data_IF_915968739452
#
_entry.id   IF_915968739452
#
_cell.length_a   1.000
_cell.length_b   1.000
_cell.length_c   1.000
_cell.angle_alpha   90.00
_cell.angle_beta   90.00
_cell.angle_gamma   90.00
#
_symmetry.space_group_name_H-M   'P 1'
#
loop_
_entity.id
_entity.type
_entity.pdbx_description
1 polymer ?
#
# COMPACT_ATOMS: atom_id res chain seq x y z
N UNK A 1 -15.68 -0.31 -24.54
CA UNK A 1 -15.98 -2.07 -24.17
C UNK A 1 -14.86 -2.73 -23.53
N UNK A 2 -14.95 -3.39 -22.39
CA UNK A 2 -13.82 -3.99 -21.77
C UNK A 2 -14.06 -5.32 -22.42
N UNK A 3 -12.40 -5.99 -23.15
CA UNK A 3 -12.21 -7.02 -23.53
C UNK A 3 -12.57 -7.97 -22.28
N UNK A 4 -12.32 -7.67 -20.55
CA UNK A 4 -12.61 -8.71 -20.05
C UNK A 4 -13.46 -9.37 -19.50
N UNK A 5 -15.07 -8.24 -19.76
CA UNK A 5 -16.31 -8.43 -19.65
C UNK A 5 -16.25 -10.02 -20.10
N UNK A 6 -15.96 -9.96 -21.87
CA UNK A 6 -16.52 -10.84 -22.90
C UNK A 6 -15.45 -11.59 -22.83
N UNK A 7 -14.35 -11.91 -22.54
CA UNK A 7 -13.43 -12.91 -21.86
C UNK A 7 -13.99 -14.05 -21.34
N UNK A 8 -13.47 -15.11 -22.14
CA UNK A 8 -13.74 -16.37 -21.69
C UNK A 8 -13.32 -16.74 -20.02
N UNK A 9 -13.14 -18.01 -19.86
CA UNK A 9 -13.29 -18.37 -18.57
C UNK A 9 -11.51 -18.54 -18.48
N UNK A 10 -11.25 -19.28 -19.41
CA UNK A 10 -9.38 -19.58 -19.10
C UNK A 10 -8.99 -17.92 -20.18
N UNK A 11 -8.97 -17.60 -20.05
CA UNK A 11 -8.73 -15.95 -20.76
C UNK A 11 -8.56 -15.34 -19.71
N UNK A 12 -9.22 -15.02 -19.22
CA UNK A 12 -9.50 -14.46 -17.26
C UNK A 12 -8.59 -14.88 -16.69
N UNK A 13 -8.37 -16.24 -16.53
CA UNK A 13 -7.16 -16.78 -15.83
C UNK A 13 -6.10 -16.74 -15.98
N UNK A 14 -5.79 -16.49 -17.33
CA UNK A 14 -4.40 -16.78 -17.70
C UNK A 14 -3.92 -15.45 -18.20
N UNK A 15 -5.32 -13.91 -18.51
CA UNK A 15 -5.05 -12.76 -18.44
C UNK A 15 -4.80 -12.29 -20.10
N UNK A 16 -5.35 -13.37 -21.43
CA UNK A 16 -5.30 -13.42 -22.79
C UNK A 16 -5.46 -12.32 -23.48
N UNK A 17 -7.20 -11.76 -22.08
CA UNK A 17 -7.67 -10.77 -23.18
C UNK A 17 -6.96 -9.34 -23.24
N UNK A 18 -5.71 -8.90 -22.43
CA UNK A 18 -5.12 -7.72 -22.15
C UNK A 18 -4.07 -7.78 -23.71
N UNK A 19 -3.65 -9.19 -24.38
CA UNK A 19 -2.16 -9.15 -25.05
C UNK A 19 -2.94 -8.44 -26.30
N UNK A 20 -4.33 -7.91 -26.97
CA UNK A 20 -4.92 -6.98 -27.86
C UNK A 20 -4.27 -5.63 -27.99
N UNK A 21 -4.10 -5.44 -26.40
CA UNK A 21 -3.78 -3.88 -25.69
C UNK A 21 -1.94 -3.69 -26.09
N UNK A 22 -1.08 -4.75 -25.42
CA UNK A 22 -0.01 -5.31 -25.78
C UNK A 22 0.64 -4.99 -27.32
N UNK A 23 0.26 -5.86 -28.43
CA UNK A 23 0.55 -5.60 -29.45
C UNK A 23 0.02 -4.57 -29.83
N UNK A 24 -0.85 -3.80 -29.61
CA UNK A 24 -1.20 -2.16 -30.19
C UNK A 24 0.06 -1.50 -29.53
N UNK A 25 0.47 -1.18 -28.24
CA UNK A 25 1.65 -0.94 -27.72
C UNK A 25 2.86 -0.72 -28.12
N UNK A 26 2.84 -2.67 -28.89
CA UNK A 26 4.05 -2.35 -29.38
C UNK A 26 4.50 -2.15 -30.96
N UNK A 27 2.90 -1.64 -31.67
CA UNK A 27 3.27 -1.34 -32.65
C UNK A 27 3.11 0.04 -33.23
N UNK A 28 2.43 0.75 -32.18
CA UNK A 28 2.44 2.23 -31.69
C UNK A 28 2.04 2.99 -30.32
N UNK A 29 2.65 4.09 -29.84
CA UNK A 29 2.52 4.67 -29.04
C UNK A 29 1.17 4.34 -28.50
N UNK A 30 0.90 4.38 -27.36
CA UNK A 30 -0.60 4.37 -26.59
C UNK A 30 -1.41 5.94 -26.68
N UNK A 31 -2.44 5.68 -27.25
CA UNK A 31 -3.40 6.86 -26.94
C UNK A 31 -4.19 6.68 -25.28
N UNK A 32 -4.64 7.98 -25.44
CA UNK A 32 -6.19 7.72 -23.94
C UNK A 32 -7.11 7.16 -24.98
N UNK A 33 -7.26 7.75 -26.07
CA UNK A 33 -8.26 6.91 -26.67
C UNK A 33 -8.65 5.56 -27.17
N UNK A 34 -7.53 4.88 -27.17
CA UNK A 34 -6.74 3.34 -26.93
C UNK A 34 -7.44 2.46 -26.10
N UNK A 35 -7.58 3.53 -24.93
CA UNK A 35 -7.81 2.90 -23.30
C UNK A 35 -9.52 2.23 -23.56
N UNK A 36 -9.26 1.19 -23.15
CA UNK A 36 -10.43 0.25 -22.14
C UNK A 36 -11.83 1.65 -21.19
N UNK A 37 -12.82 1.38 -21.21
CA UNK A 37 -13.80 1.88 -20.26
C UNK A 37 -13.62 1.03 -19.35
N UNK A 38 -13.36 1.21 -17.91
CA UNK A 38 -13.42 0.63 -17.09
C UNK A 38 -15.08 0.01 -16.68
N UNK A 39 -15.06 -1.84 -16.95
CA UNK A 39 -16.16 -2.61 -16.31
C UNK A 39 -16.71 -1.91 -15.13
N UNK A 40 -18.42 -2.22 -15.60
CA UNK A 40 -19.35 -1.54 -14.42
C UNK A 40 -19.33 -1.67 -12.74
N UNK A 41 -18.86 -3.05 -12.73
CA UNK A 41 -18.25 -2.84 -11.24
C UNK A 41 -17.25 -2.16 -10.17
N UNK A 42 -16.35 -1.39 -11.39
CA UNK A 42 -15.11 -1.08 -10.99
C UNK A 42 -15.64 0.89 -11.46
N UNK A 43 -16.63 1.02 -11.60
CA UNK A 43 -17.17 2.42 -11.84
C UNK A 43 -17.41 3.28 -9.99
N UNK A 44 -17.33 4.70 -10.15
CA UNK A 44 -17.19 4.81 -8.74
C UNK A 44 -18.79 4.88 -8.28
N UNK A 45 -19.33 4.87 -9.08
CA UNK A 45 -21.45 4.93 -8.84
C UNK A 45 -21.65 3.32 -8.48
N UNK A 46 -21.08 2.16 -8.95
CA UNK A 46 -20.73 1.57 -8.05
C UNK A 46 -20.37 0.80 -7.50
N UNK A 47 -19.11 1.66 -7.20
CA UNK A 47 -18.14 1.25 -6.06
C UNK A 47 -18.45 2.01 -4.41
N UNK A 48 -18.94 3.03 -5.15
CA UNK A 48 -20.03 4.38 -3.65
C UNK A 48 -21.39 3.38 -3.44
N UNK A 49 -22.25 2.64 -4.31
CA UNK A 49 -23.37 1.67 -3.88
C UNK A 49 -23.28 0.84 -3.03
N UNK A 50 -22.63 0.50 -3.20
CA UNK A 50 -21.85 -1.11 -2.33
C UNK A 50 -21.25 -0.18 -0.56
N UNK A 51 -20.51 0.66 -0.57
CA UNK A 51 -20.29 1.40 0.31
C UNK A 51 -21.23 2.22 0.91
N UNK A 52 -21.95 2.84 0.65
CA UNK A 52 -23.01 3.71 1.26
C UNK A 52 -24.16 3.04 1.89
N UNK A 53 -24.45 1.89 1.30
CA UNK A 53 -25.46 0.77 1.86
C UNK A 53 -25.14 0.64 3.17
N UNK A 54 -23.68 0.03 3.26
CA UNK A 54 -22.99 -0.14 5.16
C UNK A 54 -22.40 1.12 5.57
N UNK A 55 -22.21 2.38 5.26
CA UNK A 55 -21.46 3.26 5.62
C UNK A 55 -22.68 4.69 6.08
N UNK A 56 -23.37 4.68 5.40
CA UNK A 56 -24.61 5.66 5.70
C UNK A 56 -26.02 5.35 6.95
N UNK A 57 -26.21 3.92 7.57
CA UNK A 57 -26.65 3.21 8.72
C UNK A 57 -25.75 3.29 9.58
N UNK A 58 -24.51 3.26 9.77
CA UNK A 58 -23.16 3.01 10.11
C UNK A 58 -22.80 4.81 10.77
N UNK A 59 -23.14 5.62 10.00
CA UNK A 59 -23.08 6.97 10.23
C UNK A 59 -23.74 7.48 11.05
N UNK A 60 -25.68 6.85 10.75
CA UNK A 60 -26.83 7.72 11.40
C UNK A 60 -26.81 7.03 12.93
N UNK A 61 -26.22 5.72 13.02
CA UNK A 61 -26.45 5.15 14.54
C UNK A 61 -25.48 5.22 15.39
N UNK A 62 -23.91 5.76 14.95
CA UNK A 62 -23.48 6.96 15.39
C UNK A 62 -23.95 8.02 15.91
N UNK A 63 -24.32 8.49 14.82
CA UNK A 63 -24.85 10.25 15.79
C UNK A 63 -26.34 9.70 16.32
N UNK A 64 -26.49 9.16 15.82
CA UNK A 64 -28.45 8.68 17.55
C UNK A 64 -27.20 8.40 18.94
N UNK A 65 -26.38 7.24 18.63
CA UNK A 65 -25.82 6.54 19.81
C UNK A 65 -25.22 8.22 20.78
N UNK A 66 -24.19 9.28 19.70
CA UNK A 66 -23.40 10.29 20.62
C UNK A 66 -24.69 11.28 21.07
N UNK A 67 -26.07 11.48 20.47
CA UNK A 67 -27.01 12.32 20.94
C UNK A 67 -27.01 11.81 21.80
N UNK A 68 -27.62 10.40 22.41
CA UNK A 68 -27.87 9.58 23.47
C UNK A 68 -27.15 9.87 24.90
N UNK A 69 -26.00 9.72 24.47
CA UNK A 69 -24.57 10.02 25.73
C UNK A 69 -24.36 11.51 26.06
N UNK A 70 -24.38 11.89 25.41
CA UNK A 70 -24.53 13.81 25.23
C UNK A 70 -25.60 14.43 26.44
N UNK A 71 -27.22 13.26 26.11
CA UNK A 71 -28.15 13.80 27.20
C UNK A 71 -27.79 13.25 28.38
N UNK A 72 -26.96 11.78 28.50
CA UNK A 72 -26.36 11.09 29.48
C UNK A 72 -25.25 12.01 30.23
N UNK A 73 -24.96 13.19 29.77
CA UNK A 73 -23.90 13.68 30.34
C UNK A 73 -22.26 13.11 30.02
N UNK A 74 -21.90 12.36 29.63
CA UNK A 74 -20.95 11.82 28.68
C UNK A 74 -20.15 12.68 27.96
N UNK A 75 -19.32 13.30 27.94
CA UNK A 75 -18.61 14.28 27.11
C UNK A 75 -17.80 13.53 25.59
N UNK A 76 -17.46 11.92 25.90
CA UNK A 76 -17.19 11.24 25.01
C UNK A 76 -17.45 11.34 23.49
N UNK A 77 -17.28 11.80 22.35
CA UNK A 77 -17.89 11.85 20.93
C UNK A 77 -17.25 10.49 20.31
N UNK A 78 -18.16 9.85 19.83
CA UNK A 78 -17.97 8.26 18.65
C UNK A 78 -17.44 8.66 17.69
N UNK A 79 -15.92 9.11 17.66
CA UNK A 79 -15.72 9.04 16.12
C UNK A 79 -16.02 7.84 15.19
N UNK A 80 -16.32 8.15 13.94
CA UNK A 80 -16.80 7.07 12.93
C UNK A 80 -15.48 6.99 12.62
N UNK A 81 -15.37 5.75 11.96
CA UNK A 81 -14.31 5.02 12.00
C UNK A 81 -14.09 4.59 10.20
N UNK A 82 -13.76 5.13 8.93
CA UNK A 82 -13.67 4.46 8.13
C UNK A 82 -13.04 3.59 7.88
N UNK A 83 -12.21 2.90 8.69
CA UNK A 83 -11.32 1.48 7.75
C UNK A 83 -12.89 0.75 8.31
N UNK A 84 -13.66 0.48 9.44
CA UNK A 84 -14.25 -0.52 9.72
C UNK A 84 -15.56 -0.41 8.45
N UNK A 85 -15.95 0.49 8.26
CA UNK A 85 -17.07 0.84 6.85
C UNK A 85 -16.24 -0.17 5.83
N UNK A 86 -14.83 0.10 5.72
CA UNK A 86 -14.18 -0.02 4.62
C UNK A 86 -14.03 -1.92 4.67
N UNK A 87 -13.66 -2.23 5.81
CA UNK A 87 -13.77 -4.05 6.17
C UNK A 87 -14.97 -4.53 5.79
N UNK A 88 -16.19 -3.71 6.14
CA UNK A 88 -17.14 -4.64 6.20
C UNK A 88 -17.68 -4.80 4.97
N UNK A 89 -17.60 -3.70 4.23
CA UNK A 89 -17.62 -3.75 2.68
C UNK A 89 -16.93 -4.69 1.85
N UNK A 90 -15.39 -5.03 1.98
CA UNK A 90 -14.73 -5.32 1.62
C UNK A 90 -14.42 -6.62 1.80
N UNK A 91 -14.70 -6.91 3.05
CA UNK A 91 -14.32 -8.53 3.66
C UNK A 91 -14.42 -9.45 2.90
N UNK A 92 -15.72 -9.94 1.99
CA UNK A 92 -15.71 -11.42 1.08
C UNK A 92 -14.65 -11.37 0.57
N UNK A 93 -14.46 -10.23 -0.27
CA UNK A 93 -13.42 -10.44 -1.07
C UNK A 93 -11.81 -10.45 -0.60
N UNK A 94 -11.66 -9.99 0.53
CA UNK A 94 -10.22 -9.78 0.95
C UNK A 94 -9.98 -11.44 1.68
N UNK A 95 -11.06 -11.96 2.21
CA UNK A 95 -11.29 -13.58 2.73
C UNK A 95 -11.13 -14.22 1.31
N UNK A 96 -11.44 -14.25 0.49
CA UNK A 96 -11.52 -14.65 -0.64
C UNK A 96 -9.99 -15.03 -1.26
N UNK A 97 -9.32 -13.64 -1.37
CA UNK A 97 -8.11 -13.42 -2.09
C UNK A 97 -6.67 -13.74 -0.67
N UNK A 98 -7.42 -13.62 0.39
CA UNK A 98 -6.32 -14.27 1.48
C UNK A 98 -6.69 -15.84 1.58
N UNK A 99 -7.40 -16.60 1.24
CA UNK A 99 -7.59 -18.01 1.09
C UNK A 99 -6.60 -18.61 -0.22
N UNK A 100 -6.66 -17.82 -1.39
CA UNK A 100 -6.05 -18.20 -2.51
C UNK A 100 -4.43 -18.09 -2.07
N UNK A 101 -3.95 -16.85 -1.63
CA UNK A 101 -2.73 -16.97 -1.08
C UNK A 101 -2.50 -17.63 -0.23
N UNK A 102 -2.92 -18.29 0.74
CA UNK A 102 -2.70 -19.56 1.83
C UNK A 102 -2.37 -20.68 0.86
N UNK A 103 -3.11 -21.22 -0.18
CA UNK A 103 -2.99 -21.75 -1.30
C UNK A 103 -1.77 -22.05 -2.11
N UNK A 104 -1.85 -20.73 -2.59
CA UNK A 104 -0.46 -20.74 -3.34
C UNK A 104 0.98 -21.08 -2.48
N UNK A 105 1.19 -20.50 -1.14
CA UNK A 105 1.83 -20.88 -0.47
C UNK A 105 2.04 -21.77 0.11
N UNK A 106 0.91 -22.54 0.37
CA UNK A 106 1.65 -24.25 0.63
C UNK A 106 2.01 -24.91 -0.77
N UNK A 107 1.73 -24.39 -1.57
CA UNK A 107 2.40 -24.95 -2.68
C UNK A 107 3.57 -24.52 -3.47
N UNK A 108 4.12 -23.44 -2.74
CA UNK A 108 5.77 -23.58 -2.66
C UNK A 108 6.63 -24.52 -1.99
N UNK A 109 5.97 -25.14 -1.33
CA UNK A 109 6.75 -26.27 -0.19
C UNK A 109 6.39 -27.54 -0.63
N UNK A 110 5.90 -27.60 -1.49
CA UNK A 110 5.58 -29.36 -3.02
C UNK A 110 6.82 -29.68 -3.58
N UNK A 111 7.22 -28.25 -3.98
CA UNK A 111 8.31 -29.12 -4.94
C UNK A 111 9.65 -29.30 -4.27
N UNK A 112 10.03 -28.49 -3.36
CA UNK A 112 11.09 -29.52 -2.08
C UNK A 112 10.88 -30.92 -1.98
N UNK A 113 9.53 -31.03 -1.25
CA UNK A 113 9.55 -32.09 -1.00
C UNK A 113 9.40 -33.32 -2.13
N UNK A 114 9.04 -33.21 -3.51
CA UNK A 114 9.11 -33.96 -4.53
C UNK A 114 10.81 -34.25 -4.90
N UNK A 115 11.35 -32.92 -4.53
CA UNK A 115 12.82 -33.45 -5.18
C UNK A 115 13.15 -34.29 -3.99
N UNK A 116 12.97 -34.18 -3.13
CA UNK A 116 14.40 -35.25 -2.21
C UNK A 116 13.27 -36.28 -2.35
N UNK A 117 12.04 -36.85 -2.71
CA UNK A 117 11.42 -37.82 -3.01
C UNK A 117 12.07 -38.64 -4.80
N UNK A 118 12.11 -37.61 -5.28
CA UNK A 118 12.63 -37.97 -6.90
C UNK A 118 14.29 -38.50 -6.26
N UNK A 119 14.88 -38.12 -5.70
CA UNK A 119 16.41 -37.79 -5.19
C UNK A 119 16.44 -39.39 -4.69
N UNK A 120 15.74 -39.78 -3.80
CA UNK A 120 15.48 -41.11 -3.57
C UNK A 120 15.06 -42.45 -4.15
N UNK A 121 13.79 -41.89 -5.10
CA UNK A 121 13.76 -42.80 -6.32
C UNK A 121 14.83 -43.07 -7.16
N UNK A 122 16.44 -41.84 -7.29
CA UNK A 122 16.73 -42.00 -8.03
C UNK A 122 18.27 -42.80 -7.77
N UNK A 123 18.08 -42.95 -6.17
CA UNK A 123 18.93 -43.92 -5.46
C UNK A 123 19.31 -45.30 -5.81
N UNK A 124 20.22 -46.22 -6.15
CA UNK A 124 20.19 -47.38 -6.30
C UNK A 124 19.63 -48.45 -5.37
N UNK A 125 19.17 -48.10 -5.06
CA UNK A 125 19.00 -49.70 -3.96
C UNK A 125 16.95 -49.26 -3.62
N UNK A 126 16.22 -48.13 -4.51
CA UNK A 126 15.12 -48.19 -4.40
C UNK A 126 14.68 -49.08 -5.32
N UNK A 127 13.72 -50.02 -4.71
CA UNK A 127 12.89 -51.09 -5.93
C UNK A 127 11.47 -50.34 -5.76
N UNK A 128 11.41 -49.30 -6.33
CA UNK A 128 9.98 -48.43 -6.73
C UNK A 128 9.69 -48.70 -8.05
N UNK A 129 8.24 -48.88 -8.17
CA UNK A 129 7.52 -48.43 -9.92
C UNK A 129 8.41 -47.33 -10.45
N UNK A 130 8.40 -47.41 -11.87
CA UNK A 130 8.97 -46.55 -12.54
C UNK A 130 7.60 -45.27 -12.58
N UNK A 131 6.17 -45.54 -12.56
CA UNK A 131 5.25 -45.02 -12.61
C UNK A 131 5.46 -43.96 -11.24
N UNK A 132 6.43 -44.31 -10.42
CA UNK A 132 5.92 -43.07 -9.23
C UNK A 132 7.10 -42.25 -9.88
N UNK A 133 8.19 -42.61 -10.23
CA UNK A 133 9.29 -41.40 -11.02
C UNK A 133 8.47 -40.41 -12.31
N UNK A 134 7.83 -41.13 -13.32
CA UNK A 134 7.16 -40.23 -13.64
C UNK A 134 5.95 -39.32 -12.91
N UNK A 135 4.97 -39.86 -12.07
CA UNK A 135 4.47 -39.11 -11.15
C UNK A 135 5.03 -38.18 -10.75
N UNK A 136 6.35 -37.71 -9.62
CA UNK A 136 6.89 -37.04 -9.00
C UNK A 136 7.32 -35.95 -10.22
N UNK A 137 8.13 -36.42 -11.26
CA UNK A 137 8.59 -35.45 -12.40
C UNK A 137 7.27 -34.36 -12.88
N UNK A 138 6.11 -35.30 -13.18
CA UNK A 138 5.11 -34.35 -13.57
C UNK A 138 4.54 -33.74 -12.84
N UNK A 139 4.55 -34.24 -11.14
CA UNK A 139 4.17 -33.33 -10.06
C UNK A 139 5.32 -31.74 -10.55
N UNK A 140 6.33 -31.99 -10.05
CA UNK A 140 7.24 -30.97 -10.37
C UNK A 140 6.78 -29.77 -11.43
N UNK A 141 6.53 -30.16 -12.39
CA UNK A 141 5.93 -29.43 -13.21
C UNK A 141 4.75 -28.72 -12.97
N UNK A 142 3.22 -29.27 -11.96
CA UNK A 142 2.26 -29.20 -12.74
C UNK A 142 1.82 -27.76 -11.39
N UNK A 143 2.86 -28.53 -9.87
CA UNK A 143 2.91 -27.76 -8.69
C UNK A 143 3.42 -26.30 -9.17
N UNK A 144 4.45 -25.83 -9.36
CA UNK A 144 4.80 -24.29 -9.82
C UNK A 144 4.38 -23.50 -11.04
N UNK A 145 3.23 -24.55 -11.96
CA UNK A 145 2.80 -24.30 -13.04
C UNK A 145 1.13 -23.58 -11.85
N UNK A 146 0.38 -24.19 -11.14
CA UNK A 146 -0.40 -23.71 -10.34
C UNK A 146 0.11 -22.48 -9.30
N UNK A 147 1.07 -23.11 -9.24
CA UNK A 147 1.32 -22.06 -7.83
C UNK A 147 1.73 -20.25 -8.26
N UNK A 148 2.58 -20.18 -9.55
CA UNK A 148 2.44 -18.90 -10.54
C UNK A 148 0.91 -18.76 -10.39
N UNK A 149 -0.17 -19.44 -11.36
CA UNK A 149 -1.44 -18.96 -11.90
C UNK A 149 -1.96 -18.38 -10.78
N UNK A 150 -2.16 -18.92 -9.16
CA UNK A 150 -2.85 -18.86 -7.99
C UNK A 150 -1.80 -16.97 -8.02
N UNK A 151 -0.67 -17.48 -7.49
CA UNK A 151 0.19 -15.98 -7.22
C UNK A 151 -0.28 -14.98 -8.19
N UNK A 152 -0.65 -14.83 -9.27
CA UNK A 152 -0.85 -14.27 -10.18
C UNK A 152 -2.70 -13.55 -10.16
N UNK A 153 -3.13 -14.48 -10.26
CA UNK A 153 -5.01 -14.44 -9.93
C UNK A 153 -4.57 -13.40 -8.25
N UNK A 154 -3.77 -14.04 -7.12
CA UNK A 154 -3.91 -13.30 -6.27
C UNK A 154 -3.58 -10.94 -6.20
N UNK A 155 -2.41 -11.43 -7.46
CA UNK A 155 -1.93 -9.86 -7.40
C UNK A 155 -2.88 -9.41 -7.88
N UNK A 156 -3.59 -10.29 -9.38
CA UNK A 156 -4.36 -9.36 -9.81
C UNK A 156 -5.83 -8.88 -9.16
N UNK A 157 -6.68 -9.84 -7.96
CA UNK A 157 -7.36 -9.24 -7.20
C UNK A 157 -7.29 -8.91 -5.99
N UNK A 158 -6.05 -8.82 -5.41
CA UNK A 158 -5.65 -7.79 -4.46
C UNK A 158 -5.72 -6.42 -4.77
N UNK A 159 -5.23 -6.29 -6.04
CA UNK A 159 -4.93 -4.76 -6.86
C UNK A 159 -5.90 -4.29 -7.08
N UNK A 160 -7.16 -4.93 -7.73
CA UNK A 160 -8.06 -4.36 -8.11
C UNK A 160 -9.15 -3.56 -6.96
N UNK A 161 -9.34 -4.91 -5.64
CA UNK A 161 -9.54 -4.79 -4.37
C UNK A 161 -9.18 -3.51 -3.69
N UNK A 162 -7.85 -3.15 -3.91
CA UNK A 162 -7.20 -1.93 -3.37
C UNK A 162 -7.39 -0.82 -4.20
N UNK A 163 -7.83 -0.57 -5.01
CA UNK A 163 -7.85 0.37 -5.96
C UNK A 163 -9.66 0.95 -5.99
N UNK A 164 -10.56 -0.06 -5.98
CA UNK A 164 -11.89 0.06 -5.08
C UNK A 164 -11.99 1.20 -4.35
N UNK A 165 -10.99 0.17 -3.08
CA UNK A 165 -11.04 1.11 -1.84
C UNK A 165 -10.57 2.49 -1.86
N UNK A 166 -9.25 2.48 -2.74
CA UNK A 166 -9.22 3.84 -3.26
C UNK A 166 -10.03 5.17 -3.77
N UNK A 167 -10.48 4.34 -4.60
CA UNK A 167 -11.60 4.93 -5.34
C UNK A 167 -12.98 5.68 -4.52
N UNK A 168 -13.42 5.01 -3.34
CA UNK A 168 -13.81 4.79 -2.54
C UNK A 168 -13.65 5.86 -1.18
N UNK A 169 -12.35 6.25 -1.27
CA UNK A 169 -11.53 6.50 0.05
C UNK A 169 -12.13 8.03 -0.52
N UNK A 170 -11.53 8.39 -1.97
CA UNK A 170 -11.17 9.90 -2.70
C UNK A 170 -12.93 10.00 -2.75
N UNK A 171 -13.69 9.14 -3.26
CA UNK A 171 -14.91 9.70 -3.30
C UNK A 171 -15.36 10.09 -1.91
N UNK A 172 -15.22 9.52 -0.78
CA UNK A 172 -15.72 9.76 0.36
C UNK A 172 -14.94 11.55 1.14
N UNK A 173 -13.85 11.74 0.73
CA UNK A 173 -13.10 12.53 1.04
C UNK A 173 -13.78 13.97 0.09
N UNK A 174 -13.97 13.56 -0.73
CA UNK A 174 -14.64 14.69 -2.21
C UNK A 174 -16.20 14.65 -1.88
N UNK A 175 -16.79 14.23 -1.05
CA UNK A 175 -18.32 13.94 -0.72
C UNK A 175 -18.70 14.77 0.57
N UNK A 176 -17.39 14.79 1.30
CA UNK A 176 -17.15 15.76 2.44
C UNK A 176 -17.00 16.44 2.31
N UNK A 177 -15.92 17.07 1.62
CA UNK A 177 -15.77 18.53 0.87
C UNK A 177 -16.68 19.48 0.85
N UNK A 178 -17.88 19.44 0.22
CA UNK A 178 -19.17 19.81 -0.30
C UNK A 178 -19.59 20.22 0.91
N UNK A 179 -19.84 19.07 1.83
CA UNK A 179 -20.72 19.52 3.04
C UNK A 179 -19.91 20.17 4.69
N UNK A 180 -18.51 20.56 4.35
CA UNK A 180 -18.17 20.94 5.41
C UNK A 180 -17.98 22.31 5.65
N UNK A 181 -18.49 22.41 6.95
CA UNK A 181 -19.01 23.85 7.80
C UNK A 181 -17.11 24.76 7.47
N UNK A 182 -17.45 25.67 7.92
CA UNK A 182 -16.41 27.10 7.87
C UNK A 182 -15.77 26.71 8.95
N UNK A 183 -16.41 26.30 10.23
CA UNK A 183 -15.15 25.85 11.28
C UNK A 183 -14.64 24.58 11.09
N UNK A 184 -15.17 23.73 10.31
CA UNK A 184 -14.38 22.15 10.17
C UNK A 184 -13.76 22.16 9.01
N UNK A 185 -13.81 23.52 8.37
CA UNK A 185 -12.49 23.27 7.08
C UNK A 185 -11.33 24.41 7.25
N UNK A 186 -11.90 25.42 8.62
CA UNK A 186 -10.12 26.17 9.23
C UNK A 186 -9.59 25.37 9.73
N UNK A 187 -9.51 23.61 10.13
CA UNK A 187 -8.55 23.03 10.08
C UNK A 187 -7.78 22.03 9.41
N UNK A 188 -8.46 22.38 7.89
CA UNK A 188 -7.92 21.58 6.63
C UNK A 188 -7.52 22.47 5.83
N UNK A 189 -6.29 23.01 5.21
CA UNK A 189 -6.12 23.99 4.06
C UNK A 189 -5.99 23.12 2.75
N UNK A 190 -6.86 23.82 1.93
CA UNK A 190 -6.95 22.97 0.47
C UNK A 190 -6.08 21.64 0.14
N UNK A 191 -4.54 22.39 0.37
CA UNK A 191 -3.37 21.52 0.08
C UNK A 191 -3.27 20.43 0.54
N UNK A 192 -3.75 20.22 2.17
CA UNK A 192 -4.14 18.90 3.14
C UNK A 192 -4.63 17.98 2.42
N UNK A 193 -6.42 18.59 1.88
CA UNK A 193 -7.25 18.20 1.83
C UNK A 193 -6.71 17.14 -0.08
N UNK A 194 -5.98 18.09 -0.65
CA UNK A 194 -5.63 17.44 -2.01
C UNK A 194 -4.36 15.92 -1.78
N UNK A 195 -3.40 16.37 -0.41
CA UNK A 195 -2.77 15.45 0.07
C UNK A 195 -3.44 13.74 0.74
N UNK A 196 -4.46 14.46 1.60
CA UNK A 196 -5.56 13.44 1.77
C UNK A 196 -6.04 12.29 0.25
N UNK A 197 -6.40 13.36 -0.36
CA UNK A 197 -6.69 12.16 -1.79
C UNK A 197 -5.69 11.68 -2.52
N UNK A 198 -4.71 12.19 -2.53
CA UNK A 198 -3.36 11.58 -3.24
C UNK A 198 -2.39 10.70 -2.55
N UNK A 199 -1.95 11.36 -1.49
CA UNK A 199 -1.05 10.56 -0.54
C UNK A 199 -1.03 9.52 0.58
N UNK A 200 -2.19 9.96 0.86
CA UNK A 200 -3.12 9.37 1.94
C UNK A 200 -3.64 8.17 1.92
N UNK A 201 -4.19 8.37 0.76
CA UNK A 201 -5.28 7.33 -0.26
C UNK A 201 -4.26 6.20 -1.11
N UNK A 202 -3.09 6.65 -1.25
CA UNK A 202 -1.79 6.09 -1.65
C UNK A 202 -1.39 4.91 -0.70
N UNK A 203 -1.17 5.52 0.44
CA UNK A 203 -0.71 4.78 1.48
C UNK A 203 -1.21 3.56 1.78
N UNK A 204 -2.75 4.13 1.75
CA UNK A 204 -3.84 2.89 1.64
C UNK A 204 -3.98 1.85 1.12
N UNK A 205 -3.61 1.92 -0.39
CA UNK A 205 -3.56 1.17 -1.42
C UNK A 205 -2.25 0.12 -1.04
N UNK A 206 -1.54 0.77 -0.72
CA UNK A 206 0.17 0.21 -0.42
C UNK A 206 -0.41 -1.00 0.11
N UNK A 207 -0.23 -0.22 1.37
CA UNK A 207 -0.51 -1.17 3.15
C UNK A 207 -1.30 -2.47 2.54
N UNK A 208 -2.39 -2.09 1.75
CA UNK A 208 -3.39 -3.20 1.60
C UNK A 208 -2.87 -4.39 0.52
N UNK A 209 -2.60 -3.85 -0.14
CA UNK A 209 -1.60 -4.81 -1.49
C UNK A 209 -0.49 -5.63 -1.04
N UNK A 210 0.28 -5.38 0.57
CA UNK A 210 1.35 -5.84 1.12
C UNK A 210 0.74 -6.58 2.74
N UNK A 211 -0.86 -6.27 2.87
CA UNK A 211 -1.26 -7.11 4.04
C UNK A 211 -1.28 -8.21 3.77
N UNK A 212 -1.08 -9.49 2.65
CA UNK A 212 -1.16 -10.69 3.41
C UNK A 212 0.27 -11.13 3.08
N UNK A 213 1.12 -10.37 2.92
CA UNK A 213 2.34 -11.13 3.41
C UNK A 213 2.33 -10.99 4.84
N UNK A 214 1.92 -10.01 5.66
CA UNK A 214 2.43 -9.83 6.91
C UNK A 214 1.52 -11.89 7.82
N UNK A 215 0.66 -12.19 7.15
CA UNK A 215 0.82 -13.75 8.06
C UNK A 215 1.50 -14.35 7.31
N UNK A 216 1.23 -14.53 5.88
CA UNK A 216 1.90 -15.61 4.88
C UNK A 216 3.40 -15.27 5.50
N UNK A 217 3.98 -14.78 5.63
CA UNK A 217 6.06 -14.61 5.76
C UNK A 217 6.08 -15.13 6.59
N UNK A 218 5.42 -15.07 7.89
CA UNK A 218 5.69 -15.74 9.49
C UNK A 218 5.11 -17.50 8.83
N UNK A 219 3.88 -17.83 8.46
CA UNK A 219 3.38 -19.07 8.17
C UNK A 219 4.90 -19.94 7.40
N UNK A 220 5.09 -18.72 6.39
CA UNK A 220 6.33 -19.75 5.45
C UNK A 220 7.51 -19.96 6.22
N UNK A 221 7.58 -18.98 6.80
CA UNK A 221 8.89 -19.38 7.64
C UNK A 221 9.29 -20.37 8.41
N UNK A 222 7.93 -20.76 9.57
CA UNK A 222 7.46 -21.60 10.17
C UNK A 222 7.78 -23.48 9.79
N UNK A 223 6.85 -23.06 8.66
CA UNK A 223 6.52 -24.84 7.48
C UNK A 223 8.01 -24.33 7.17
N UNK A 224 8.57 -23.61 6.51
CA UNK A 224 10.28 -23.77 6.17
C UNK A 224 11.17 -24.30 6.61
N UNK A 225 10.96 -24.18 7.95
CA UNK A 225 11.65 -24.41 9.35
C UNK A 225 11.42 -25.97 9.70
N UNK A 226 10.62 -25.81 9.90
CA UNK A 226 10.03 -27.72 9.87
C UNK A 226 9.93 -28.17 9.05
N UNK A 227 10.20 -28.21 8.09
CA UNK A 227 10.98 -28.90 7.14
C UNK A 227 12.64 -29.25 6.55
N UNK A 228 13.22 -28.20 6.75
CA UNK A 228 14.25 -27.77 6.92
C UNK A 228 14.85 -28.71 8.11
N UNK A 229 14.38 -28.83 9.24
CA UNK A 229 14.67 -29.14 10.87
C UNK A 229 14.89 -31.04 10.53
N UNK A 230 13.03 -31.39 9.41
CA UNK A 230 12.75 -32.41 9.10
C UNK A 230 14.40 -33.10 8.17
N UNK A 231 14.63 -32.34 7.24
CA UNK A 231 15.70 -33.07 6.49
C UNK A 231 17.35 -32.78 7.08
N UNK A 232 17.76 -31.84 7.78
CA UNK A 232 18.82 -31.41 8.16
C UNK A 232 19.18 -31.96 9.98
N UNK A 233 17.98 -32.13 10.66
CA UNK A 233 17.86 -32.60 12.08
C UNK A 233 18.53 -31.06 12.90
N UNK A 234 19.36 -31.37 13.72
CA UNK A 234 19.91 -30.46 14.50
C UNK A 234 20.81 -29.07 13.61
N UNK A 235 22.06 -29.50 12.22
CA UNK A 235 22.28 -28.51 11.81
C UNK A 235 21.18 -27.42 11.48
N UNK A 236 19.69 -27.44 11.32
CA UNK A 236 19.46 -26.50 11.35
C UNK A 236 19.10 -25.25 12.25
N UNK A 237 19.65 -25.60 13.55
CA UNK A 237 19.62 -24.93 14.69
C UNK A 237 20.97 -23.69 14.57
N UNK A 238 22.11 -24.31 13.40
CA UNK A 238 23.40 -23.20 13.39
C UNK A 238 22.69 -22.35 12.00
N UNK A 239 21.88 -22.53 11.36
CA UNK A 239 21.05 -22.03 10.60
C UNK A 239 20.49 -20.73 10.70
N UNK A 240 19.37 -21.31 12.14
CA UNK A 240 18.39 -20.39 12.89
C UNK A 240 19.55 -19.36 13.76
N UNK A 241 20.55 -19.84 14.49
CA UNK A 241 21.41 -19.01 14.93
C UNK A 241 21.78 -18.07 14.43
N UNK A 242 22.46 -18.26 12.65
CA UNK A 242 23.17 -17.14 12.56
C UNK A 242 22.00 -16.68 11.65
N UNK A 243 20.59 -16.76 11.37
CA UNK A 243 19.71 -15.47 11.44
C UNK A 243 19.35 -14.93 12.53
N UNK A 244 19.36 -15.47 13.89
CA UNK A 244 19.82 -14.49 14.73
C UNK A 244 20.31 -13.47 14.92
N UNK A 245 21.39 -13.81 14.22
CA UNK A 245 22.62 -12.72 14.48
C UNK A 245 22.85 -11.87 13.06
N UNK A 246 21.90 -12.11 12.20
CA UNK A 246 22.32 -11.28 11.00
C UNK A 246 20.63 -10.03 11.06
N UNK A 247 19.79 -10.39 12.08
CA UNK A 247 18.69 -9.45 12.45
C UNK A 247 19.81 -8.32 12.90
N UNK A 248 20.26 -8.48 14.28
CA UNK A 248 20.81 -6.87 14.72
C UNK A 248 21.51 -6.78 14.26
N UNK A 249 22.38 -7.13 13.04
CA UNK A 249 23.69 -6.87 12.23
C UNK A 249 22.84 -5.86 10.74
N UNK A 250 22.27 -6.24 10.57
CA UNK A 250 21.50 -5.28 9.50
C UNK A 250 20.32 -4.17 10.03
N UNK A 251 19.87 -4.37 11.03
CA UNK A 251 19.37 -3.43 11.99
C UNK A 251 20.67 -1.95 11.99
N UNK A 252 21.74 -2.68 12.47
CA UNK A 252 23.00 -1.56 12.98
C UNK A 252 23.30 -1.08 11.54
N UNK A 253 22.93 -2.00 10.49
CA UNK A 253 23.34 -1.09 9.02
C UNK A 253 22.51 0.30 9.23
N UNK A 254 21.00 -0.36 8.77
CA UNK A 254 20.15 0.49 8.48
C UNK A 254 19.98 1.67 9.78
N UNK A 255 20.52 1.63 11.04
CA UNK A 255 20.62 3.01 11.98
C UNK A 255 21.66 3.67 11.42
N UNK A 256 22.65 3.28 10.63
CA UNK A 256 23.84 3.86 9.66
C UNK A 256 23.41 4.50 8.81
N UNK A 257 22.80 3.43 7.73
CA UNK A 257 22.24 4.24 6.86
C UNK A 257 21.26 5.36 6.69
N UNK A 258 20.57 5.61 8.06
CA UNK A 258 19.23 6.67 8.95
C UNK A 258 20.23 8.09 8.76
N UNK A 259 21.34 7.50 9.08
CA UNK A 259 22.41 8.78 9.46
C UNK A 259 22.98 9.66 8.38
N UNK A 260 23.89 8.51 7.83
CA UNK A 260 24.28 8.96 6.52
C UNK A 260 22.80 9.79 5.35
N UNK A 261 21.78 9.07 5.17
CA UNK A 261 20.75 9.84 4.86
C UNK A 261 20.15 10.90 5.37
N UNK A 262 20.07 11.23 6.56
CA UNK A 262 20.30 12.65 7.49
C UNK A 262 21.16 13.98 6.89
N UNK A 263 22.46 13.26 6.56
CA UNK A 263 23.50 14.18 6.02
C UNK A 263 23.42 14.51 4.69
N UNK A 264 22.91 13.63 3.85
CA UNK A 264 22.55 13.53 2.31
C UNK A 264 21.73 14.60 1.61
N UNK A 265 20.60 14.74 2.68
CA UNK A 265 19.56 15.51 2.56
C UNK A 265 19.93 16.84 2.80
N UNK A 266 20.74 16.87 4.11
CA UNK A 266 20.97 18.65 4.64
C UNK A 266 21.83 19.24 3.38
N UNK A 267 23.24 18.59 2.60
CA UNK A 267 23.90 19.21 2.05
C UNK A 267 22.78 19.21 0.34
N UNK A 268 22.42 18.12 0.24
CA UNK A 268 21.67 18.46 -0.94
C UNK A 268 20.22 19.51 -0.91
N UNK A 269 19.79 19.87 0.53
CA UNK A 269 18.53 21.09 0.39
C UNK A 269 19.79 22.27 0.50
N UNK A 270 21.15 22.18 1.05
CA UNK A 270 21.85 24.01 0.45
C UNK A 270 22.26 24.13 -0.97
N UNK A 271 22.59 22.62 -1.53
CA UNK A 271 22.48 22.81 -2.84
C UNK A 271 21.30 23.53 -4.00
N UNK A 272 20.18 22.39 -3.55
CA UNK A 272 18.94 22.58 -4.17
C UNK A 272 18.41 24.42 -4.22
N UNK A 273 18.60 25.15 -2.41
CA UNK A 273 18.18 26.33 -2.21
C UNK A 273 19.08 27.42 -2.70
N UNK A 274 20.59 27.17 -3.30
CA UNK A 274 21.81 27.72 -3.67
C UNK A 274 21.06 27.47 -5.31
N UNK A 275 20.90 26.76 -6.16
CA UNK A 275 20.34 26.35 -7.43
C UNK A 275 18.85 27.46 -7.44
N UNK A 276 18.37 27.35 -6.53
CA UNK A 276 17.36 28.37 -7.04
C UNK A 276 17.11 29.50 -6.62
N UNK A 277 18.17 30.41 -5.95
CA UNK A 277 18.89 31.58 -5.27
C UNK A 277 19.71 31.65 -7.23
N UNK A 278 20.35 30.99 -7.49
CA UNK A 278 20.84 30.77 -9.14
C UNK A 278 20.28 31.30 -10.17
N UNK A 279 18.98 30.25 -10.18
CA UNK A 279 17.67 30.91 -11.09
C UNK A 279 17.17 32.00 -11.15
N UNK A 280 16.88 32.17 -10.32
CA UNK A 280 15.67 33.47 -10.03
C UNK A 280 16.87 34.58 -10.01
N UNK A 281 18.43 34.66 -9.94
CA UNK A 281 19.32 35.94 -10.19
C UNK A 281 19.47 35.89 -11.15
N UNK A 282 19.32 34.91 -12.51
CA UNK A 282 20.67 34.58 -13.52
C UNK A 282 21.13 35.82 -13.97
N UNK A 283 20.33 36.79 -14.62
CA UNK A 283 20.51 38.13 -14.87
C UNK A 283 21.54 39.07 -14.32
N UNK A 284 21.75 39.27 -12.98
CA UNK A 284 22.34 39.37 -12.19
C UNK A 284 23.80 38.82 -12.08
N UNK A 285 23.56 37.45 -11.93
CA UNK A 285 24.96 36.90 -12.38
C UNK A 285 25.31 37.03 -13.56
N UNK A 286 24.95 36.79 -14.68
CA UNK A 286 25.43 37.01 -16.05
C UNK A 286 26.00 38.24 -16.29
N UNK A 287 25.76 39.46 -15.85
CA UNK A 287 25.89 40.72 -15.97
C UNK A 287 27.70 41.08 -15.24
N UNK A 288 27.37 40.55 -13.98
CA UNK A 288 28.67 40.33 -13.40
C UNK A 288 29.81 39.16 -13.65
N UNK A 289 29.75 38.75 -14.74
CA UNK A 289 29.96 37.32 -14.60
C UNK A 289 30.73 36.27 -13.92
N UNK A 290 29.71 36.02 -12.61
CA UNK A 290 30.25 35.35 -11.39
C UNK A 290 29.36 33.96 -11.74
N UNK A 291 29.23 33.40 -12.81
CA UNK A 291 28.67 32.15 -13.01
C UNK A 291 30.12 31.06 -12.17
N UNK A 292 31.21 31.27 -12.64
CA UNK A 292 32.17 30.49 -12.27
C UNK A 292 32.62 30.74 -10.46
N UNK A 293 32.36 31.58 -9.82
CA UNK A 293 32.04 31.98 -8.65
C UNK A 293 31.06 30.39 -8.13
N UNK A 294 29.82 31.43 -8.36
CA UNK A 294 28.14 30.61 -7.76
C UNK A 294 28.49 28.92 -8.33
N UNK A 295 28.86 28.61 -9.81
CA UNK A 295 29.25 27.13 -9.83
C UNK A 295 30.33 26.07 -8.89
N UNK A 296 31.47 27.16 -8.83
CA UNK A 296 31.96 26.18 -7.87
C UNK A 296 32.15 26.18 -6.39
N UNK A 297 30.62 27.44 -5.75
CA UNK A 297 30.10 27.25 -4.47
C UNK A 297 29.42 25.85 -4.58
N UNK A 298 28.54 26.18 -5.75
CA UNK A 298 27.45 24.89 -5.80
C UNK A 298 28.18 23.13 -6.02
N UNK A 299 29.46 23.27 -6.96
CA UNK A 299 30.28 22.06 -6.49
C UNK A 299 30.68 21.82 -5.00
N UNK A 300 31.03 22.48 -4.35
CA UNK A 300 32.03 22.11 -2.95
C UNK A 300 30.63 21.48 -2.04
N UNK A 301 29.21 22.00 -1.95
CA UNK A 301 28.24 21.31 -1.46
C UNK A 301 27.74 20.05 -1.99
N UNK A 302 28.07 19.39 -3.48
CA UNK A 302 28.24 18.32 -4.47
C UNK A 302 29.08 17.50 -4.48
N UNK A 303 30.45 17.97 -4.07
CA UNK A 303 31.35 17.12 -3.06
C UNK A 303 30.78 16.60 -1.92
N UNK A 304 30.30 16.98 -1.25
CA UNK A 304 30.22 17.02 0.10
C UNK A 304 28.92 15.96 0.37
N UNK A 305 28.21 15.98 -0.81
CA UNK A 305 26.64 15.32 -0.69
C UNK A 305 27.26 14.06 -1.53
N UNK A 306 28.21 13.70 -2.51
CA UNK A 306 28.97 12.79 -3.03
C UNK A 306 29.28 12.48 -2.20
N UNK A 307 30.59 12.67 -1.10
CA UNK A 307 30.91 11.62 -0.32
C UNK A 307 29.92 11.00 0.82
N UNK A 308 29.34 12.06 1.32
CA UNK A 308 27.65 11.06 1.82
C UNK A 308 27.13 9.89 1.22
N UNK A 309 26.59 10.52 -0.34
CA UNK A 309 26.05 8.99 -0.92
C UNK A 309 27.14 8.00 -1.79
N UNK A 310 28.39 8.31 -1.33
CA UNK A 310 29.50 6.97 -1.74
C UNK A 310 29.31 5.97 -0.12
N UNK A 311 29.68 6.93 0.95
CA UNK A 311 29.34 5.93 2.29
C UNK A 311 27.73 5.13 2.45
N UNK A 312 26.61 5.85 1.81
CA UNK A 312 25.40 4.98 1.40
C UNK A 312 25.88 4.34 0.52
N UNK A 313 26.20 4.52 -0.61
CA UNK A 313 26.18 3.03 -1.29
C UNK A 313 27.36 1.61 -0.84
N UNK A 314 28.38 2.44 -0.28
CA UNK A 314 29.29 0.68 0.51
C UNK A 314 28.02 0.15 1.65
N UNK A 315 27.33 1.06 2.41
CA UNK A 315 26.16 0.66 3.14
C UNK A 315 25.24 -0.30 3.09
N UNK A 316 24.83 0.20 1.48
CA UNK A 316 23.77 -0.63 0.80
C UNK A 316 24.64 -1.57 -0.05
N UNK A 317 25.93 -1.86 -0.58
CA UNK A 317 26.48 -2.77 -0.88
C UNK A 317 26.19 -3.61 0.33
N UNK A 318 27.10 -3.56 1.58
CA UNK A 318 27.53 -4.41 2.76
C UNK A 318 25.64 -4.80 3.11
N UNK A 319 24.21 -4.27 2.83
CA UNK A 319 23.08 -4.58 2.90
C UNK A 319 23.11 -6.02 1.67
N UNK A 320 23.10 -5.54 0.33
CA UNK A 320 22.88 -6.27 -0.53
C UNK A 320 23.70 -7.43 -0.48
N UNK A 321 25.04 -7.58 0.05
CA UNK A 321 25.94 -8.68 0.40
C UNK A 321 24.79 -9.54 1.51
N UNK A 322 24.36 -9.16 2.28
CA UNK A 322 24.09 -9.93 3.50
C UNK A 322 22.78 -10.58 3.09
N UNK A 323 22.13 -10.13 2.27
CA UNK A 323 20.99 -10.50 1.48
C UNK A 323 21.25 -11.72 0.81
N UNK A 324 22.28 -11.58 -0.50
CA UNK A 324 22.91 -12.51 -0.88
C UNK A 324 23.52 -13.81 -0.73
N UNK A 325 23.91 -13.18 0.44
CA UNK A 325 24.61 -14.64 1.22
C UNK A 325 23.65 -15.50 2.04
N UNK A 326 22.94 -14.53 2.55
CA UNK A 326 21.70 -15.50 3.39
C UNK A 326 21.03 -16.58 3.02
N UNK A 327 21.24 -17.11 1.73
CA UNK A 327 20.20 -18.31 1.26
C UNK A 327 21.29 -19.61 0.95
N UNK A 328 22.45 -18.76 1.30
CA UNK A 328 23.84 -20.00 1.42
C UNK A 328 23.94 -20.34 2.93
N UNK A 329 23.19 -19.82 3.40
CA UNK A 329 23.29 -20.29 5.00
C UNK A 329 21.72 -20.96 5.40
N UNK A 330 20.57 -20.42 4.73
CA UNK A 330 19.06 -20.66 5.37
C UNK A 330 18.42 -20.56 4.02
N UNK A 331 18.28 -20.63 3.19
CA UNK A 331 18.06 -21.39 1.70
C UNK A 331 16.38 -20.35 1.23
N UNK A 332 15.63 -20.79 2.74
CA UNK A 332 13.90 -20.37 2.69
C UNK A 332 13.54 -19.40 3.43
N UNK A 333 14.01 -19.33 4.59
CA UNK A 333 13.52 -18.36 5.63
C UNK A 333 14.33 -16.81 5.38
N UNK A 334 14.80 -16.16 4.65
CA UNK A 334 15.71 -14.93 3.99
C UNK A 334 15.03 -14.17 3.64
N UNK A 335 14.22 -14.81 2.46
CA UNK A 335 13.33 -13.44 1.83
C UNK A 335 12.14 -13.39 2.57
N UNK A 336 11.70 -13.81 3.72
CA UNK A 336 10.31 -13.10 4.42
C UNK A 336 10.89 -11.93 5.43
N UNK A 337 11.71 -12.65 6.25
CA UNK A 337 12.28 -11.65 6.73
C UNK A 337 13.11 -10.12 6.29
N UNK A 338 13.48 -9.62 5.01
CA UNK A 338 13.84 -8.80 4.40
C UNK A 338 12.26 -7.69 4.59
N UNK A 339 10.90 -8.56 4.27
CA UNK A 339 9.87 -7.89 3.79
C UNK A 339 9.52 -6.82 5.22
N UNK A 340 9.43 -7.61 6.44
CA UNK A 340 8.83 -7.34 7.79
C UNK A 340 9.30 -6.23 8.13
N UNK A 341 10.99 -5.52 7.91
CA UNK A 341 10.78 -4.00 8.75
C UNK A 341 9.56 -3.06 7.19
N UNK A 342 9.58 -3.78 6.31
CA UNK A 342 8.82 -2.60 4.77
C UNK A 342 7.24 -2.75 5.52
N UNK A 343 6.56 -4.08 6.04
CA UNK A 343 5.30 -4.19 6.39
C UNK A 343 5.00 -3.35 7.64
N UNK A 344 6.21 -3.30 8.44
CA UNK A 344 5.83 -2.69 10.05
C UNK A 344 5.51 -1.39 9.30
N UNK A 345 6.78 -0.58 8.64
CA UNK A 345 6.89 0.57 8.19
C UNK A 345 5.83 1.17 7.19
N UNK A 346 5.22 0.31 6.83
CA UNK A 346 3.97 0.53 5.81
C UNK A 346 3.17 0.75 6.68
N UNK A 347 2.44 -0.54 7.81
CA UNK A 347 1.48 -0.38 8.25
C UNK A 347 1.43 0.85 9.26
N UNK A 348 2.85 1.38 9.93
CA UNK A 348 2.90 2.91 10.56
C UNK A 348 2.19 4.00 9.79
N UNK A 349 2.82 4.05 8.63
CA UNK A 349 2.28 5.08 7.60
C UNK A 349 0.63 5.00 7.06
N UNK A 350 0.23 3.89 7.05
CA UNK A 350 -1.21 3.48 6.98
C UNK A 350 -2.17 4.21 8.18
N UNK A 351 -1.84 3.21 9.36
CA UNK A 351 -2.42 4.19 10.48
C UNK A 351 -2.67 5.55 10.56
N UNK A 352 -1.49 6.13 10.33
CA UNK A 352 -1.66 8.08 10.48
C UNK A 352 -2.26 8.38 9.33
N UNK A 353 -2.43 8.09 7.69
CA UNK A 353 -3.30 8.12 6.85
C UNK A 353 -4.14 7.73 7.27
N UNK A 354 -5.09 6.50 8.22
CA UNK A 354 -6.51 5.96 8.45
C UNK A 354 -7.09 7.36 9.34
N UNK A 355 -6.24 7.89 10.62
CA UNK A 355 -6.50 8.74 11.35
C UNK A 355 -6.75 10.08 10.96
N UNK A 356 -5.97 10.64 10.44
CA UNK A 356 -5.99 11.65 8.92
C UNK A 356 -7.35 12.23 8.43
N UNK A 357 -7.51 10.71 8.09
CA UNK A 357 -9.07 11.18 6.96
C UNK A 357 -9.98 10.41 8.09
N UNK A 358 -9.91 9.68 8.99
CA UNK A 358 -10.94 9.52 10.01
C UNK A 358 -11.07 11.29 10.63
N UNK A 359 -10.14 12.06 11.45
CA UNK A 359 -10.10 13.47 11.51
C UNK A 359 -11.17 14.09 10.64
N UNK A 360 -10.72 13.98 9.78
CA UNK A 360 -11.21 14.92 8.14
C UNK A 360 -12.80 14.41 7.77
N UNK A 361 -13.32 13.22 7.88
CA UNK A 361 -14.56 12.74 8.04
C UNK A 361 -15.68 12.71 9.07
N UNK A 362 -14.48 12.75 10.53
CA UNK A 362 -15.43 13.47 11.22
C UNK A 362 -15.62 15.08 11.83
N UNK A 363 -15.32 15.74 11.23
CA UNK A 363 -15.30 17.22 10.97
C UNK A 363 -16.75 17.64 10.60
N UNK A 364 -17.17 18.68 11.43
CA UNK A 364 -18.34 19.98 11.75
C UNK A 364 -18.78 19.33 9.85
N UNK A 365 -20.00 19.38 9.96
CA UNK A 365 -20.82 19.79 8.71
C UNK A 365 -21.94 20.85 8.66
N UNK A 366 -22.32 21.47 7.77
CA UNK A 366 -23.11 22.53 7.96
C UNK A 366 -24.43 21.66 7.79
N UNK A 367 -25.00 22.50 8.71
CA UNK A 367 -26.57 22.34 9.15
C UNK A 367 -28.01 22.01 8.00
N UNK A 368 -27.87 21.60 6.79
CA UNK A 368 -28.93 21.55 5.96
C UNK A 368 -30.26 21.97 6.72
N UNK A 369 -30.61 21.86 7.64
CA UNK A 369 -32.02 22.01 8.19
C UNK A 369 -31.87 23.55 9.21
N UNK A 370 -30.64 23.94 8.91
CA UNK A 370 -30.63 25.44 9.46
C UNK A 370 -31.95 26.85 8.68
N UNK A 371 -32.13 26.30 7.77
CA UNK A 371 -33.15 26.98 6.66
C UNK A 371 -33.87 26.04 6.26
N UNK A 372 -35.24 26.74 6.54
CA UNK A 372 -36.76 26.25 5.96
C UNK A 372 -36.78 26.89 4.85
N UNK A 373 -36.91 26.18 4.16
CA UNK A 373 -36.66 26.48 2.45
C UNK A 373 -38.93 26.31 1.85
N UNK A 374 -39.88 27.44 2.79
CA UNK A 374 -41.11 27.11 2.16
C UNK A 374 -41.91 28.13 1.25
N UNK A 375 -42.39 27.54 -0.02
CA UNK A 375 -42.58 28.67 -1.04
C UNK A 375 -44.15 28.69 -0.66
N UNK A 376 -44.99 28.65 0.73
CA UNK A 376 -46.04 29.02 1.00
C UNK A 376 -45.95 30.78 1.80
N UNK A 377 -44.78 30.94 2.20
CA UNK A 377 -44.45 32.48 2.75
C UNK A 377 -44.41 33.47 1.90
N UNK A 378 -45.67 34.71 2.10
CA UNK A 378 -45.50 35.88 1.84
C UNK A 378 -44.52 36.51 1.16
N UNK A 379 -43.51 36.79 2.09
CA UNK A 379 -41.78 36.97 2.46
C UNK A 379 -41.09 36.41 2.25
N UNK A 380 -40.41 36.88 1.04
CA UNK A 380 -38.66 35.94 0.64
C UNK A 380 -37.91 35.51 1.22
N UNK A 381 -37.67 36.46 1.99
CA UNK A 381 -36.71 35.33 3.37
C UNK A 381 -37.41 36.43 4.41
N UNK A 382 -37.14 35.16 5.59
CA UNK A 382 -38.13 35.79 6.95
C UNK A 382 -37.05 35.38 8.05
N UNK A 383 -36.40 35.69 9.43
CA UNK A 383 -35.39 35.78 10.31
C UNK A 383 -35.77 36.57 11.08
N UNK A 384 -36.26 35.44 12.31
CA UNK A 384 -36.75 35.78 13.73
C UNK A 384 -36.07 35.28 14.91
N UNK A 385 -35.47 35.91 15.55
CA UNK A 385 -34.51 35.51 16.59
C UNK A 385 -33.49 34.93 16.38
N UNK A 386 -32.97 35.16 15.43
CA UNK A 386 -31.70 34.24 15.20
C UNK A 386 -30.13 34.93 15.52
N UNK A 387 -29.64 33.53 16.12
CA UNK A 387 -28.15 34.18 16.44
C UNK A 387 -27.37 33.20 16.17
N UNK A 388 -26.31 34.04 15.51
CA UNK A 388 -24.82 33.18 15.19
C UNK A 388 -23.54 33.60 15.11
N UNK A 389 -22.91 32.08 14.97
CA UNK A 389 -21.70 32.49 15.33
C UNK A 389 -20.32 31.99 14.37
N UNK A 390 -19.56 32.20 14.09
CA UNK A 390 -18.41 31.55 13.09
C UNK A 390 -17.90 30.18 13.94
N UNK A 391 -17.71 30.34 15.12
CA UNK A 391 -17.12 29.27 16.07
C UNK A 391 -18.10 28.92 17.06
N UNK A 392 -18.24 27.45 17.36
CA UNK A 392 -18.49 26.85 18.61
C UNK A 392 -18.15 27.57 20.25
N UNK A 393 -18.72 28.47 21.10
CA UNK A 393 -18.44 29.28 22.36
C UNK A 393 -18.32 30.86 21.93
N UNK A 394 -18.39 31.14 20.95
CA UNK A 394 -19.08 32.63 21.08
C UNK A 394 -19.96 33.54 20.91
N UNK A 395 -20.77 32.81 21.25
CA UNK A 395 -22.28 33.01 21.44
C UNK A 395 -22.47 33.55 22.68
#
# INVERSE_FOLDING_TARGET
MNPEETASFLSRVTFWWFNSMIFKGYKKPLATEDMWSLSDDNKTGSILRAFDKIWIPSVEKNKEESAKRASDGETTVTQISLLNGIIKTYWPGMLLVAIIKLIASALTFVNPMLLDKLINFMSPMSSEPEWRGYLYASLMFISPFFESLLNSQYEYRINTISMRIRACVISSIYQKSLRLSSSGRKDFTSGEIVNLMSVDSQRIVEFINMFNHLWSAPLQIILGLVLLWQQLGVATLAGMTLMLVLVPFNAYITTKMRFVQMAIMREKDKRVKLMSEILNGIKVLKLYAWETSFRDLAMTYRSKECLSLKSMAYLNAAMVFTFSAAPFFIGLASIPMGFLPLILSMGAMFLVSMQRIDKYLNGDEIDEKAISHNENIKSPVVIENGSFSWSKGES
#
